data_IF_469217491007
#
_entry.id   IF_469217491007
#
_cell.length_a   1.000
_cell.length_b   1.000
_cell.length_c   1.000
_cell.angle_alpha   90.00
_cell.angle_beta   90.00
_cell.angle_gamma   90.00
#
_symmetry.space_group_name_H-M   'P 1'
#
loop_
_entity.id
_entity.type
_entity.pdbx_description
1 polymer ?
#
# COMPACT_ATOMS: atom_id res chain seq x y z
N UNK A 1 -6.75 -13.51 9.81
CA UNK A 1 -7.32 -12.90 10.96
C UNK A 1 -6.41 -13.25 12.26
N UNK A 2 -6.39 -14.53 12.61
CA UNK A 2 -5.89 -15.17 13.67
C UNK A 2 -4.36 -14.95 13.71
N UNK A 3 -3.16 -14.99 12.40
CA UNK A 3 -2.45 -14.77 12.31
C UNK A 3 -1.59 -13.32 11.97
N UNK A 4 -2.62 -12.55 11.52
CA UNK A 4 -2.17 -11.03 11.40
C UNK A 4 -2.59 -10.78 12.83
N UNK A 5 -3.08 -11.07 13.80
CA UNK A 5 -3.17 -10.70 15.05
C UNK A 5 -1.81 -11.04 15.92
N UNK A 6 -1.47 -11.94 15.53
CA UNK A 6 0.02 -13.07 16.08
C UNK A 6 1.02 -11.76 15.85
N UNK A 7 1.06 -11.36 14.62
CA UNK A 7 2.06 -10.52 14.20
C UNK A 7 2.27 -9.15 14.95
N UNK A 8 0.76 -8.64 14.84
CA UNK A 8 0.61 -7.43 15.18
C UNK A 8 0.85 -7.61 17.11
N UNK A 9 0.58 -8.32 17.68
CA UNK A 9 0.79 -8.24 18.90
C UNK A 9 2.65 -8.20 19.28
N UNK A 10 3.62 -9.45 18.46
CA UNK A 10 4.42 -9.54 18.29
C UNK A 10 5.39 -7.95 18.30
N UNK A 11 4.74 -7.19 17.11
CA UNK A 11 5.37 -6.06 17.14
C UNK A 11 5.50 -4.86 17.92
N UNK A 12 3.94 -4.45 17.83
CA UNK A 12 3.58 -4.02 19.94
C UNK A 12 4.35 -4.40 20.82
N UNK A 13 4.54 -5.38 20.99
CA UNK A 13 5.27 -6.25 22.43
C UNK A 13 7.12 -5.67 22.08
N UNK A 14 7.59 -5.76 20.94
CA UNK A 14 9.21 -5.19 20.17
C UNK A 14 8.99 -3.54 20.05
N UNK A 15 7.66 -2.86 20.67
CA UNK A 15 8.15 -1.15 20.74
C UNK A 15 7.75 -0.72 18.96
N UNK A 16 7.24 -1.15 18.43
CA UNK A 16 6.38 -0.66 17.28
C UNK A 16 5.93 0.77 17.09
N UNK A 17 6.14 1.65 16.42
CA UNK A 17 5.35 3.11 16.33
C UNK A 17 4.23 2.86 15.07
N UNK A 18 3.98 1.50 14.94
CA UNK A 18 2.86 1.97 13.57
C UNK A 18 2.79 0.42 12.78
N UNK A 19 1.67 0.06 12.75
CA UNK A 19 1.44 -1.00 11.15
C UNK A 19 1.19 -0.36 10.54
N UNK A 20 1.71 -1.37 9.86
CA UNK A 20 2.54 -1.09 8.18
C UNK A 20 2.28 -2.29 7.07
N UNK A 21 0.99 -2.17 7.01
CA UNK A 21 0.45 -4.15 5.70
C UNK A 21 1.00 -3.20 4.32
N UNK A 22 2.28 -3.88 3.71
CA UNK A 22 2.55 -3.69 2.04
C UNK A 22 2.55 -4.61 1.41
N UNK A 23 2.28 -4.17 -0.21
CA UNK A 23 2.54 -4.97 -1.00
C UNK A 23 1.02 -6.40 -0.96
N UNK A 24 -0.50 -5.80 -0.86
CA UNK A 24 -1.10 -6.77 -0.72
C UNK A 24 -1.44 -6.82 -2.09
N UNK A 25 -2.07 -7.93 -2.93
CA UNK A 25 -2.61 -7.69 -4.34
C UNK A 25 -3.89 -8.40 -4.23
N UNK A 26 -4.72 -8.77 -2.51
CA UNK A 26 -6.03 -9.52 -2.41
C UNK A 26 -6.58 -8.39 -1.49
N UNK A 27 -7.51 -7.78 -1.96
CA UNK A 27 -8.23 -7.22 -1.12
C UNK A 27 -8.84 -7.77 0.34
N UNK A 28 -9.45 -9.05 0.38
CA UNK A 28 -9.96 -9.73 1.55
C UNK A 28 -9.09 -9.62 2.35
N UNK A 29 -8.38 -10.31 1.81
CA UNK A 29 -6.64 -10.54 2.84
C UNK A 29 -6.04 -9.58 3.72
N UNK A 30 -6.23 -7.81 2.49
CA UNK A 30 -6.00 -6.74 3.38
C UNK A 30 -6.98 -6.57 4.62
N UNK A 31 -8.03 -6.73 4.31
CA UNK A 31 -9.00 -6.38 4.97
C UNK A 31 -9.15 -7.26 6.39
N UNK A 32 -8.52 -8.29 6.39
CA UNK A 32 -8.49 -9.30 7.45
C UNK A 32 -7.43 -8.89 8.55
N UNK A 33 -6.13 -8.42 7.61
CA UNK A 33 -5.48 -8.08 8.63
C UNK A 33 -5.12 -6.15 8.99
N UNK A 34 -6.07 -5.53 8.24
CA UNK A 34 -6.85 -4.40 9.37
C UNK A 34 -7.50 -4.21 10.23
N UNK A 35 -8.39 -5.48 10.21
CA UNK A 35 -9.65 -5.67 11.57
C UNK A 35 -8.45 -6.56 12.34
N UNK A 36 -7.95 -7.44 11.94
CA UNK A 36 -6.96 -7.98 13.26
C UNK A 36 -6.39 -6.67 14.17
N UNK A 37 -5.70 -5.76 13.04
CA UNK A 37 -4.53 -4.73 13.74
C UNK A 37 -5.97 -3.96 14.99
N UNK A 38 -6.85 -3.54 14.16
CA UNK A 38 -7.67 -3.10 15.26
C UNK A 38 -8.32 -3.36 16.47
N UNK A 39 -8.18 -4.50 16.28
CA UNK A 39 -8.95 -5.53 17.16
C UNK A 39 -7.78 -5.98 18.38
N UNK A 40 -6.30 -5.70 18.14
CA UNK A 40 -4.89 -5.86 18.73
C UNK A 40 -4.03 -4.78 18.86
N UNK A 41 -4.23 -3.74 18.86
CA UNK A 41 -3.72 -2.57 19.21
C UNK A 41 -4.39 -1.08 18.83
N UNK A 42 -3.28 -0.06 19.37
CA UNK A 42 -4.19 1.14 19.06
C UNK A 42 -3.15 2.07 17.98
N UNK A 43 -2.20 1.88 17.71
CA UNK A 43 -1.23 1.91 16.71
C UNK A 43 -1.76 2.62 15.32
N UNK A 44 -1.13 3.60 14.79
CA UNK A 44 -1.22 4.05 13.86
C UNK A 44 -1.39 3.44 12.53
N UNK A 45 -2.08 3.07 11.68
CA UNK A 45 -1.99 1.62 10.27
C UNK A 45 -2.01 2.42 9.52
N UNK A 46 -0.42 2.07 8.27
CA UNK A 46 -0.93 2.37 7.02
C UNK A 46 -0.73 1.30 6.33
N UNK A 47 -1.65 1.22 5.34
CA UNK A 47 -2.18 0.08 4.01
C UNK A 47 -1.99 0.39 2.72
N UNK A 48 -1.11 -0.51 2.32
CA UNK A 48 -0.75 0.13 0.61
C UNK A 48 -1.12 -1.45 -0.13
N UNK A 49 -1.38 -0.88 -1.38
CA UNK A 49 -1.47 -2.41 -2.45
C UNK A 49 -1.19 -2.47 -3.37
N UNK A 50 -0.53 -3.30 -4.25
CA UNK A 50 -0.01 -3.14 -5.36
C UNK A 50 -0.50 -3.64 -6.58
N UNK A 51 -0.71 -2.77 -7.82
CA UNK A 51 -1.58 -2.98 -8.99
C UNK A 51 -0.88 -3.07 -10.36
N UNK A 52 -1.18 -3.78 -10.90
CA UNK A 52 -0.56 -3.46 -11.94
C UNK A 52 -1.05 -2.45 -13.30
N UNK A 53 0.02 -2.62 -14.45
CA UNK A 53 -0.48 -1.71 -15.33
C UNK A 53 -1.62 -1.46 -15.85
N UNK A 54 -2.97 -2.50 -15.92
CA UNK A 54 -4.46 -1.66 -15.90
C UNK A 54 -5.15 -1.32 -14.69
N UNK A 55 -4.61 -0.56 -14.16
CA UNK A 55 -4.40 -0.28 -12.74
C UNK A 55 -5.58 -0.98 -11.53
N UNK A 56 -5.84 -2.34 -11.75
CA UNK A 56 -6.04 -3.32 -11.04
C UNK A 56 -5.21 -4.19 -10.13
N UNK A 57 -5.70 -4.61 -9.01
CA UNK A 57 -4.94 -6.02 -8.29
C UNK A 57 -4.76 -7.11 -9.22
N UNK A 58 -3.92 -8.10 -9.06
CA UNK A 58 -4.20 -9.20 -9.28
C UNK A 58 -5.57 -9.79 -9.37
N UNK A 59 -6.36 -9.53 -8.21
CA UNK A 59 -7.41 -10.40 -7.95
C UNK A 59 -8.55 -9.41 -8.42
N UNK A 60 -8.32 -8.35 -9.22
CA UNK A 60 -9.01 -7.49 -10.01
C UNK A 60 -10.01 -6.28 -9.50
N UNK A 61 -9.45 -5.83 -7.77
CA UNK A 61 -9.58 -4.94 -6.95
C UNK A 61 -9.09 -3.50 -8.09
N UNK A 62 -9.64 -2.54 -7.68
CA UNK A 62 -9.73 -1.15 -8.32
C UNK A 62 -9.12 -0.49 -6.97
N UNK A 63 -7.94 0.51 -7.46
CA UNK A 63 -7.50 1.87 -6.64
C UNK A 63 -8.47 2.34 -5.57
N UNK A 64 -9.75 2.73 -6.29
CA UNK A 64 -10.91 3.07 -5.79
C UNK A 64 -11.48 2.68 -4.51
N UNK A 65 -11.83 1.13 -4.71
CA UNK A 65 -12.29 0.24 -3.98
C UNK A 65 -11.31 0.06 -2.75
N UNK A 66 -10.23 -0.31 -2.59
CA UNK A 66 -9.32 -0.48 -2.17
C UNK A 66 -8.91 0.56 -1.47
N UNK A 67 -8.76 2.20 -1.30
CA UNK A 67 -8.79 3.79 -1.02
C UNK A 67 -9.68 3.66 0.20
N UNK A 68 -11.33 3.44 -0.30
CA UNK A 68 -12.74 3.42 0.29
C UNK A 68 -13.27 2.36 1.67
N UNK A 69 -12.47 1.41 1.00
CA UNK A 69 -12.25 0.46 1.94
C UNK A 69 -11.46 0.09 3.26
N UNK A 70 -10.01 0.22 2.78
CA UNK A 70 -8.82 0.71 3.61
C UNK A 70 -9.06 1.89 4.80
N UNK A 71 -9.66 2.90 4.42
CA UNK A 71 -10.22 4.14 5.05
C UNK A 71 -11.15 3.27 5.64
N UNK A 72 -12.54 3.34 5.66
CA UNK A 72 -13.35 2.73 6.13
C UNK A 72 -13.04 1.33 7.10
N UNK A 73 -11.46 0.77 7.25
CA UNK A 73 -11.55 -0.26 7.93
C UNK A 73 -10.60 0.59 8.98
N UNK A 74 -10.47 1.67 8.99
CA UNK A 74 -9.35 2.39 9.78
C UNK A 74 -7.94 2.29 9.55
N UNK A 75 -7.53 2.38 8.17
CA UNK A 75 -6.38 3.05 8.22
C UNK A 75 -6.22 4.14 8.29
N UNK A 76 -5.29 4.66 9.18
CA UNK A 76 -5.11 6.23 8.95
C UNK A 76 -4.80 6.95 7.37
N UNK A 77 -3.48 5.97 6.85
CA UNK A 77 -3.09 6.41 5.78
C UNK A 77 -3.47 5.43 4.62
N UNK A 78 -3.24 5.99 2.78
CA UNK A 78 -3.62 4.75 2.32
C UNK A 78 -2.16 5.17 1.11
N UNK A 79 -1.94 4.04 0.31
CA UNK A 79 -0.99 4.09 -0.61
C UNK A 79 -0.39 3.17 -1.34
N UNK A 80 -0.13 3.28 -2.77
CA UNK A 80 0.48 2.24 -3.61
C UNK A 80 2.14 2.13 -3.50
N UNK A 81 2.36 0.98 -3.77
CA UNK A 81 3.66 0.19 -3.64
C UNK A 81 3.87 -0.68 -4.38
N UNK A 82 5.28 -0.67 -4.66
CA UNK A 82 5.35 -1.83 -5.89
C UNK A 82 5.08 -1.67 -7.42
N UNK A 83 5.31 -3.50 -8.07
CA UNK A 83 5.19 -3.50 -9.00
C UNK A 83 5.50 -2.92 -10.54
N UNK A 84 5.34 -1.30 -10.18
CA UNK A 84 5.42 -0.32 -11.25
C UNK A 84 6.27 1.14 -10.75
N UNK A 85 6.56 1.55 -11.81
CA UNK A 85 7.78 2.46 -11.46
C UNK A 85 7.25 4.13 -11.88
N UNK A 86 7.38 5.12 -11.12
CA UNK A 86 7.01 6.35 -11.00
C UNK A 86 6.44 7.03 -12.04
N UNK A 87 6.64 6.46 -13.35
CA UNK A 87 5.70 7.12 -14.61
C UNK A 87 4.53 5.91 -14.09
N UNK A 88 4.58 4.87 -14.17
CA UNK A 88 3.26 3.78 -14.30
C UNK A 88 2.18 4.26 -13.20
N UNK A 89 3.01 4.23 -11.99
CA UNK A 89 2.04 4.53 -10.90
C UNK A 89 1.46 6.10 -10.68
N UNK A 90 1.74 7.17 -11.23
CA UNK A 90 1.62 8.11 -10.81
C UNK A 90 -0.01 8.34 -11.05
N UNK A 91 -0.45 7.76 -12.61
CA UNK A 91 -1.77 7.99 -12.84
C UNK A 91 -2.76 7.31 -11.57
N UNK A 92 -2.74 6.28 -10.46
CA UNK A 92 -3.41 5.41 -10.07
C UNK A 92 -2.81 6.33 -8.44
N UNK A 93 -1.99 6.71 -8.29
CA UNK A 93 -1.43 7.66 -7.39
C UNK A 93 -3.10 8.78 -7.02
N UNK A 94 -2.89 9.44 -8.66
CA UNK A 94 -3.91 10.58 -8.47
C UNK A 94 -5.18 10.32 -7.99
N UNK A 95 -5.58 9.04 -8.90
CA UNK A 95 -7.15 8.45 -8.44
C UNK A 95 -7.00 7.96 -6.84
N UNK A 96 -6.46 7.32 -6.18
CA UNK A 96 -5.87 6.89 -5.11
C UNK A 96 -6.50 8.51 -4.08
N UNK A 97 -5.86 9.77 -4.30
CA UNK A 97 -5.89 10.86 -3.80
C UNK A 97 -7.52 11.17 -3.77
N UNK A 98 -8.12 11.11 -5.28
CA UNK A 98 -9.27 11.95 -5.60
C UNK A 98 -10.43 10.95 -5.19
N UNK A 99 -10.27 9.70 -4.81
CA UNK A 99 -11.43 8.67 -3.84
C UNK A 99 -11.18 8.91 -2.57
N UNK A 100 -10.59 9.98 -1.93
CA UNK A 100 -10.36 9.90 -0.25
C UNK A 100 -11.18 11.75 -0.41
N UNK A 101 -10.89 11.82 1.12
CA UNK A 101 -11.40 13.25 1.50
C UNK A 101 -9.95 14.06 1.28
N UNK A 102 -10.04 15.22 0.97
CA UNK A 102 -8.44 16.06 0.47
C UNK A 102 -7.28 16.16 1.75
N UNK A 103 -8.09 15.75 2.90
CA UNK A 103 -7.14 15.99 4.02
C UNK A 103 -7.03 14.84 4.44
N UNK A 104 -6.88 13.49 4.16
CA UNK A 104 -6.39 11.97 4.30
C UNK A 104 -5.27 12.01 3.77
N UNK A 105 -4.55 11.25 4.34
CA UNK A 105 -3.00 10.81 4.16
C UNK A 105 -2.87 9.97 3.06
N UNK A 106 -1.95 10.29 1.88
CA UNK A 106 -1.70 9.32 0.38
C UNK A 106 -0.29 8.99 0.85
N UNK A 107 -0.17 7.82 0.44
CA UNK A 107 1.71 7.97 -0.03
C UNK A 107 2.38 6.96 -1.54
N UNK A 108 3.04 7.16 -1.69
CA UNK A 108 3.37 6.09 -3.19
C UNK A 108 4.80 5.68 -2.72
N UNK A 109 4.95 4.64 -3.07
CA UNK A 109 6.37 3.90 -2.90
C UNK A 109 6.95 3.23 -4.51
N UNK A 110 6.93 3.48 -5.52
CA UNK A 110 7.58 3.16 -6.65
C UNK A 110 8.65 2.28 -6.82
N UNK A 111 8.93 1.18 -7.44
CA UNK A 111 10.03 0.65 -7.95
C UNK A 111 11.04 1.93 -8.78
N UNK A 112 12.18 1.27 -8.74
CA UNK A 112 12.85 2.09 -9.33
C UNK A 112 12.92 1.86 -10.86
N UNK A 113 11.70 2.06 -11.62
CA UNK A 113 10.81 0.96 -12.66
C UNK A 113 10.92 -0.08 -12.68
N UNK A 114 10.56 -0.53 -14.38
CA UNK A 114 10.20 -1.99 -14.28
C UNK A 114 11.59 -2.58 -13.91
N UNK A 115 11.10 -4.52 -13.21
CA UNK A 115 12.79 -4.85 -13.31
C UNK A 115 12.81 -4.81 -14.98
N UNK A 116 14.67 -5.41 -14.99
CA UNK A 116 14.94 -5.83 -15.87
C UNK A 116 14.52 -7.43 -16.45
N UNK A 117 14.29 -7.98 -17.32
CA UNK A 117 14.16 -8.97 -18.19
C UNK A 117 15.05 -10.00 -17.67
N UNK A 118 16.76 -9.54 -17.53
CA UNK A 118 17.87 -10.32 -17.23
C UNK A 118 17.80 -10.33 -15.75
N UNK A 119 17.39 -9.96 -14.89
CA UNK A 119 17.12 -9.59 -13.72
C UNK A 119 18.41 -9.08 -12.98
N UNK A 120 19.10 -8.19 -13.71
CA UNK A 120 20.11 -7.64 -13.12
C UNK A 120 19.88 -6.15 -12.91
N UNK A 121 18.72 -5.64 -12.43
CA UNK A 121 18.23 -4.70 -11.37
C UNK A 121 17.23 -3.68 -12.29
N UNK A 122 16.96 -2.84 -11.58
CA UNK A 122 16.59 -1.29 -11.84
C UNK A 122 16.93 -0.39 -12.97
N UNK A 123 16.07 0.64 -13.51
CA UNK A 123 17.13 1.52 -14.44
C UNK A 123 16.87 3.13 -13.95
N UNK A 124 16.25 3.02 -12.95
CA UNK A 124 15.77 4.47 -12.48
C UNK A 124 16.84 4.69 -11.39
N UNK A 125 17.82 5.85 -11.55
CA UNK A 125 18.50 6.18 -10.65
C UNK A 125 17.80 7.84 -9.62
N UNK A 126 18.29 8.33 -8.66
CA UNK A 126 17.72 9.36 -7.60
C UNK A 126 17.81 10.60 -8.74
N UNK A 127 18.73 10.55 -9.45
CA UNK A 127 18.68 11.70 -10.26
C UNK A 127 18.17 12.11 -11.44
N UNK A 128 17.03 10.56 -11.74
CA UNK A 128 16.11 10.33 -12.62
C UNK A 128 14.66 10.59 -12.26
N UNK A 129 14.48 10.71 -10.73
CA UNK A 129 12.75 10.93 -10.58
C UNK A 129 12.43 12.01 -10.84
N UNK A 130 11.31 12.47 -11.22
CA UNK A 130 10.77 13.62 -11.64
C UNK A 130 10.48 14.72 -10.46
N UNK A 131 10.27 14.20 -9.05
CA UNK A 131 10.25 14.85 -7.88
C UNK A 131 11.12 15.83 -6.93
N UNK A 132 12.44 16.28 -7.79
CA UNK A 132 13.50 17.20 -7.36
C UNK A 132 12.46 18.39 -7.44
#
# INVERSE_FOLDING_TARGET
MAEYGRIVRAGVAAGADLVFFETFTDLYELKAALLAAKENCDLPILASMSFEAGGRTFTGCTVESFAVTARGLGANAVGINCSLGPKEIFPMAKRLAEALPGDFPVFVKPNAGLPRADGSGYDISPSSLPWR
#
